data_IF_761241617603
#
_entry.id   IF_761241617603
#
_cell.length_a   1.000
_cell.length_b   1.000
_cell.length_c   1.000
_cell.angle_alpha   90.00
_cell.angle_beta   90.00
_cell.angle_gamma   90.00
#
_symmetry.space_group_name_H-M   'P 1'
#
loop_
_entity.id
_entity.type
_entity.pdbx_description
1 polymer ?
#
# COMPACT_ATOMS: atom_id res chain seq x y z
N UNK A 1 -3.67 32.19 -9.29
CA UNK A 1 -2.87 31.66 -9.89
C UNK A 1 -4.09 29.93 -9.66
N UNK A 2 -4.41 29.59 -10.91
CA UNK A 2 -5.13 28.61 -10.72
C UNK A 2 -4.26 27.93 -11.13
N UNK A 3 -3.84 26.96 -10.23
CA UNK A 3 -2.60 25.54 -10.57
C UNK A 3 -3.87 24.76 -11.76
N UNK A 4 -3.59 24.15 -13.28
CA UNK A 4 -4.27 23.61 -13.81
C UNK A 4 -4.16 22.20 -13.34
N UNK A 5 -5.34 21.65 -12.93
CA UNK A 5 -5.41 20.63 -12.43
C UNK A 5 -4.70 19.47 -13.51
N UNK A 6 -4.28 18.48 -13.16
CA UNK A 6 -3.35 17.60 -14.13
C UNK A 6 -4.69 16.43 -14.54
N UNK A 7 -4.78 16.16 -15.44
CA UNK A 7 -5.49 14.88 -15.28
C UNK A 7 -5.55 13.91 -15.20
N UNK A 8 -4.23 13.76 -14.75
CA UNK A 8 -2.97 12.49 -14.02
C UNK A 8 -3.80 12.93 -12.36
N UNK A 9 -3.83 14.24 -11.93
CA UNK A 9 -4.10 13.90 -11.00
C UNK A 9 -5.62 14.08 -10.47
N UNK A 10 -6.11 13.94 -11.28
CA UNK A 10 -7.61 13.51 -11.12
C UNK A 10 -8.00 12.03 -11.21
N UNK A 11 -7.36 11.24 -11.98
CA UNK A 11 -7.57 9.88 -12.06
C UNK A 11 -6.47 9.18 -11.32
N UNK A 12 -5.42 9.28 -11.47
CA UNK A 12 -4.79 8.57 -10.50
C UNK A 12 -4.20 9.13 -8.75
N UNK A 13 -6.01 10.03 -8.56
CA UNK A 13 -5.57 10.31 -7.08
C UNK A 13 -5.61 9.31 -6.07
N UNK A 14 -4.85 9.56 -4.95
CA UNK A 14 -4.79 8.17 -3.42
C UNK A 14 -4.08 6.65 -4.46
N UNK A 15 -3.51 6.75 -5.84
CA UNK A 15 -2.36 5.87 -6.74
C UNK A 15 -1.29 6.54 -6.28
N UNK A 16 -0.43 5.27 -5.47
CA UNK A 16 0.94 5.53 -5.48
C UNK A 16 1.66 4.28 -6.28
N UNK A 17 3.22 4.99 -6.62
CA UNK A 17 3.95 4.01 -7.26
C UNK A 17 4.60 3.14 -6.20
N UNK A 18 5.24 2.51 -6.52
CA UNK A 18 6.64 1.67 -5.88
C UNK A 18 7.38 2.22 -4.80
N UNK A 19 7.96 2.76 -5.46
CA UNK A 19 9.35 3.82 -4.23
C UNK A 19 8.49 4.91 -3.57
N UNK A 20 7.26 5.38 -3.63
CA UNK A 20 6.65 6.06 -3.26
C UNK A 20 5.81 5.33 -1.70
N UNK A 21 5.41 4.45 -2.35
CA UNK A 21 4.71 3.62 -1.22
C UNK A 21 5.50 2.92 -0.25
N UNK A 22 6.84 2.27 -1.16
CA UNK A 22 8.03 2.10 0.18
C UNK A 22 8.71 3.14 1.01
N UNK A 23 8.56 4.17 0.48
CA UNK A 23 8.92 5.49 1.37
C UNK A 23 7.47 5.81 2.56
N UNK A 24 6.42 5.34 2.12
CA UNK A 24 4.94 5.58 3.12
C UNK A 24 4.92 4.61 4.10
N UNK A 25 5.68 3.42 3.41
CA UNK A 25 6.06 2.27 4.70
C UNK A 25 7.35 2.57 5.70
N UNK A 26 8.08 3.13 5.38
CA UNK A 26 9.31 2.98 5.99
C UNK A 26 10.16 1.85 5.67
N UNK A 27 9.80 1.12 4.07
CA UNK A 27 10.40 -0.36 4.11
C UNK A 27 11.28 -0.02 2.62
N UNK A 28 12.09 -1.16 2.40
CA UNK A 28 12.46 -1.06 0.74
C UNK A 28 11.85 -1.22 -0.27
N UNK A 29 11.89 -1.12 -1.96
CA UNK A 29 11.11 -1.54 -2.65
C UNK A 29 10.74 -2.88 -2.95
N UNK A 30 12.17 -3.68 -2.18
CA UNK A 30 12.03 -5.28 -2.78
C UNK A 30 11.21 -5.71 -1.83
N UNK A 31 11.13 -5.01 0.05
CA UNK A 31 10.10 -5.55 0.69
C UNK A 31 8.82 -5.43 -0.05
N UNK A 32 8.55 -4.16 -0.81
CA UNK A 32 6.98 -4.03 -1.20
C UNK A 32 6.58 -4.94 -2.54
N UNK A 33 7.95 -5.35 -2.76
CA UNK A 33 7.46 -6.78 -4.28
C UNK A 33 7.46 -8.08 -3.44
N UNK A 34 7.96 -8.59 -2.31
CA UNK A 34 7.76 -9.53 -1.79
C UNK A 34 6.32 -9.46 -0.65
N UNK A 35 6.09 -8.79 -0.32
CA UNK A 35 4.58 -8.49 0.18
C UNK A 35 3.18 -8.85 -0.79
N UNK A 36 3.78 -8.27 -2.11
CA UNK A 36 3.01 -7.85 -3.20
C UNK A 36 2.84 -9.72 -3.94
N UNK A 37 4.42 -10.45 -3.38
CA UNK A 37 4.06 -11.57 -4.02
C UNK A 37 3.96 -12.44 -2.73
N UNK A 38 2.97 -12.27 -1.97
CA UNK A 38 3.02 -12.97 -0.87
C UNK A 38 1.11 -13.65 -1.61
N UNK A 39 0.87 -14.44 -0.49
CA UNK A 39 -0.59 -15.19 -0.43
C UNK A 39 -1.52 -13.82 -0.05
N UNK A 40 -2.66 -13.30 -0.77
CA UNK A 40 -3.11 -11.94 0.06
C UNK A 40 -2.13 -11.34 0.33
N UNK A 41 -1.29 -10.61 -0.54
CA UNK A 41 -0.55 -9.60 -1.05
C UNK A 41 -0.96 -8.40 -0.86
N UNK A 42 -0.08 -7.54 -0.98
CA UNK A 42 -0.59 -6.40 -1.31
C UNK A 42 -1.15 -6.05 -2.70
N UNK A 43 -2.63 -5.39 -2.65
CA UNK A 43 -3.04 -5.13 -4.17
C UNK A 43 -2.56 -3.85 -4.92
N UNK A 44 -2.25 -4.49 -5.58
CA UNK A 44 -1.35 -3.80 -6.87
C UNK A 44 -2.11 -3.93 -8.15
N UNK A 45 -2.13 -2.97 -8.69
CA UNK A 45 -2.81 -2.61 -10.06
C UNK A 45 -1.74 -2.13 -11.44
N UNK A 46 -1.65 -2.69 -12.43
CA UNK A 46 -0.80 -2.30 -13.50
C UNK A 46 -1.18 -1.68 -14.77
N UNK A 47 -0.94 -0.74 -14.83
CA UNK A 47 -1.50 0.16 -15.93
C UNK A 47 -0.27 1.28 -16.65
N UNK A 48 -0.27 0.90 -17.93
CA UNK A 48 0.79 1.01 -19.08
C UNK A 48 2.12 0.86 -18.83
N UNK A 49 2.50 -0.26 -17.72
CA UNK A 49 3.36 -1.12 -17.51
C UNK A 49 3.65 -0.79 -16.22
N UNK A 50 3.43 0.12 -15.36
CA UNK A 50 3.55 0.78 -14.05
C UNK A 50 2.74 0.07 -12.99
N UNK A 51 3.77 -0.50 -11.77
CA UNK A 51 2.69 -0.91 -10.96
C UNK A 51 2.38 0.45 -10.12
N UNK A 52 0.94 0.72 -9.33
CA UNK A 52 0.62 1.50 -8.58
C UNK A 52 -0.55 0.71 -7.75
N UNK A 53 -0.47 1.38 -6.50
CA UNK A 53 -0.68 0.63 -5.70
C UNK A 53 -2.12 2.19 -4.67
N UNK A 54 -3.47 1.38 -4.85
CA UNK A 54 -4.30 2.54 -4.04
C UNK A 54 -4.09 2.53 -2.72
N UNK A 55 -4.18 3.81 -2.24
CA UNK A 55 -3.63 3.56 -0.69
C UNK A 55 -5.07 3.10 0.18
N UNK A 56 -6.14 3.35 -0.19
CA UNK A 56 -7.37 2.59 0.36
C UNK A 56 -7.10 1.57 0.66
N UNK A 57 -6.78 0.65 -0.73
CA UNK A 57 -6.77 -0.97 -0.07
C UNK A 57 -5.30 -2.09 0.17
N UNK A 58 -4.33 -0.51 0.11
CA UNK A 58 -2.96 -0.62 1.02
C UNK A 58 -3.28 -0.98 2.63
N UNK A 59 -4.57 0.03 2.57
CA UNK A 59 -4.68 0.44 4.43
C UNK A 59 -5.27 -0.25 4.67
N UNK A 60 -6.73 -0.79 4.11
CA UNK A 60 -7.55 -2.54 4.23
C UNK A 60 -6.49 -3.74 4.57
N UNK A 61 -5.65 -4.29 3.46
CA UNK A 61 -4.85 -5.00 4.03
C UNK A 61 -3.64 -4.77 5.28
N UNK A 62 -2.89 -3.53 5.24
CA UNK A 62 -2.59 -3.18 6.66
C UNK A 62 -3.53 -3.38 8.17
N UNK A 63 -4.65 -2.85 7.86
CA UNK A 63 -5.62 -3.60 8.82
C UNK A 63 -5.75 -4.82 9.25
N UNK A 64 -6.01 -5.20 7.93
CA UNK A 64 -5.96 -7.29 8.15
C UNK A 64 -5.09 -7.97 8.75
N UNK A 65 -3.73 -7.13 8.12
CA UNK A 65 -2.60 -7.97 9.03
C UNK A 65 -2.17 -7.50 10.36
N UNK A 66 -2.64 -6.22 11.09
CA UNK A 66 -2.57 -5.95 12.32
C UNK A 66 -2.75 -7.15 13.37
N UNK A 67 -1.64 -7.54 13.82
CA UNK A 67 -1.92 -8.52 15.66
C UNK A 67 -2.33 -8.09 16.43
N UNK A 68 -3.06 -8.12 16.39
CA UNK A 68 -3.55 -8.26 18.20
C UNK A 68 -2.61 -8.63 19.15
N UNK A 69 -1.82 -7.69 20.34
CA UNK A 69 -1.55 -8.60 21.00
C UNK A 69 -1.61 -9.67 21.70
N UNK A 70 -1.02 -11.18 21.41
CA UNK A 70 -1.68 -12.79 22.42
C UNK A 70 -1.79 -11.84 23.53
N UNK A 71 -3.01 -12.37 24.15
CA UNK A 71 -4.07 -12.24 25.58
C UNK A 71 -3.17 -13.15 26.05
N UNK A 72 -2.27 -12.53 27.16
CA UNK A 72 -1.64 -13.37 28.38
C UNK A 72 -2.59 -14.43 28.59
N UNK A 73 -2.29 -15.45 28.98
CA UNK A 73 -3.32 -16.65 29.14
C UNK A 73 -3.40 -15.84 30.67
N UNK A 74 -4.40 -15.80 31.63
CA UNK A 74 -4.88 -15.59 32.81
C UNK A 74 -3.87 -16.65 33.49
N UNK A 75 -2.85 -16.19 34.49
CA UNK A 75 -2.43 -17.32 35.11
C UNK A 75 -3.53 -17.80 36.15
N UNK A 76 -3.64 -18.80 36.23
CA UNK A 76 -4.65 -19.24 37.38
C UNK A 76 -3.93 -20.06 38.28
#
# INVERSE_FOLDING_TARGET
MESKMNNTDVLLNGYLDRASLADALKCSERTVARYENQPDGIPSLMVGGRKLYRLVAVREWLDRRERRPNQRRAAY
#
